data_IF_117894629400
#
_entry.id   IF_117894629400
#
_cell.length_a   1.000
_cell.length_b   1.000
_cell.length_c   1.000
_cell.angle_alpha   90.00
_cell.angle_beta   90.00
_cell.angle_gamma   90.00
#
_symmetry.space_group_name_H-M   'P 1'
#
loop_
_entity.id
_entity.type
_entity.pdbx_description
1 polymer ?
#
# COMPACT_ATOMS: atom_id res chain seq x y z
N UNK A 1 -37.12 -17.35 82.03
CA UNK A 1 -36.84 -18.51 81.29
C UNK A 1 -36.75 -17.48 80.13
N UNK A 2 -35.49 -17.37 79.61
CA UNK A 2 -35.24 -17.00 77.88
C UNK A 2 -36.01 -17.40 76.51
N UNK A 3 -35.90 -16.21 75.76
CA UNK A 3 -35.96 -16.29 74.90
C UNK A 3 -35.88 -14.93 73.81
N UNK A 4 -34.67 -14.87 73.46
CA UNK A 4 -34.89 -14.29 72.09
C UNK A 4 -35.19 -13.63 71.15
N UNK A 5 -34.41 -12.05 71.37
CA UNK A 5 -33.62 -11.97 70.21
C UNK A 5 -34.15 -12.33 68.52
N UNK A 6 -34.79 -11.36 68.15
CA UNK A 6 -34.48 -11.50 65.98
C UNK A 6 -34.45 -9.85 65.95
N UNK A 7 -33.58 -9.15 65.74
CA UNK A 7 -33.01 -8.26 64.91
C UNK A 7 -33.59 -8.50 64.04
N UNK A 8 -34.83 -8.35 63.66
CA UNK A 8 -35.05 -7.75 62.01
C UNK A 8 -34.13 -6.76 61.91
N UNK A 9 -33.68 -6.53 61.20
CA UNK A 9 -32.54 -5.92 60.27
C UNK A 9 -33.62 -5.49 59.27
N UNK A 10 -34.32 -4.19 58.84
CA UNK A 10 -35.26 -3.83 58.49
C UNK A 10 -33.97 -3.63 56.61
N UNK A 11 -34.52 -4.33 55.86
CA UNK A 11 -33.29 -4.22 54.70
C UNK A 11 -34.00 -3.45 53.83
N UNK A 12 -33.62 -2.48 54.17
CA UNK A 12 -34.70 -0.88 53.23
C UNK A 12 -34.21 -1.19 51.95
N UNK A 13 -34.86 -2.21 50.93
CA UNK A 13 -35.03 -2.17 49.59
C UNK A 13 -36.18 -1.62 49.18
N UNK A 14 -36.61 -0.80 48.84
CA UNK A 14 -38.39 0.04 48.94
C UNK A 14 -38.33 -0.72 47.56
N UNK A 15 -39.73 -1.13 46.78
CA UNK A 15 -39.96 -1.55 45.61
C UNK A 15 -39.93 0.25 44.78
N UNK A 16 -39.98 1.10 45.54
CA UNK A 16 -39.69 2.86 44.99
C UNK A 16 -38.40 3.00 44.72
N UNK A 17 -36.97 2.48 45.67
CA UNK A 17 -35.79 2.70 45.04
C UNK A 17 -35.11 1.09 44.29
N UNK A 18 -36.15 0.65 44.54
CA UNK A 18 -35.39 -0.45 43.03
C UNK A 18 -36.55 0.13 41.60
N UNK A 19 -37.31 0.48 41.70
CA UNK A 19 -37.95 1.46 40.27
C UNK A 19 -37.54 2.73 39.87
N UNK A 20 -36.67 3.63 41.01
CA UNK A 20 -35.83 4.73 40.77
C UNK A 20 -34.22 4.47 40.14
N UNK A 21 -33.83 2.65 40.00
CA UNK A 21 -32.74 2.10 39.72
C UNK A 21 -33.26 2.01 38.79
N UNK A 22 -34.03 1.51 38.53
CA UNK A 22 -34.80 0.90 37.23
C UNK A 22 -34.92 1.99 35.84
N UNK A 23 -35.35 2.80 36.07
CA UNK A 23 -35.34 4.55 35.35
C UNK A 23 -34.10 4.73 35.29
N UNK A 24 -32.97 4.55 36.19
CA UNK A 24 -31.82 4.87 35.56
C UNK A 24 -31.17 4.38 34.70
N UNK A 25 -31.23 2.53 34.40
CA UNK A 25 -31.50 2.17 33.62
C UNK A 25 -32.39 1.77 32.61
N UNK A 26 -33.66 2.72 32.14
CA UNK A 26 -34.32 2.99 31.04
C UNK A 26 -33.09 3.17 29.87
N UNK A 27 -32.75 2.42 29.16
CA UNK A 27 -32.47 2.00 27.94
C UNK A 27 -32.94 2.82 26.76
N UNK A 28 -33.04 4.11 26.92
CA UNK A 28 -33.63 5.41 26.63
C UNK A 28 -32.71 5.41 25.01
N UNK A 29 -32.81 4.70 23.71
CA UNK A 29 -32.32 3.78 22.73
C UNK A 29 -32.84 5.29 21.69
N UNK A 30 -32.46 6.11 21.36
CA UNK A 30 -32.73 7.32 20.75
C UNK A 30 -31.68 6.82 18.96
N UNK A 31 -32.82 7.31 18.22
CA UNK A 31 -32.34 7.06 16.83
C UNK A 31 -30.94 8.01 16.88
N UNK A 32 -30.42 7.11 16.26
CA UNK A 32 -28.58 7.56 15.86
C UNK A 32 -28.01 6.86 16.79
N UNK A 33 -28.24 5.82 17.58
CA UNK A 33 -27.36 5.22 18.79
C UNK A 33 -26.92 4.19 18.12
N UNK A 34 -25.94 3.36 18.39
CA UNK A 34 -24.80 2.63 18.04
C UNK A 34 -25.34 1.33 19.47
N UNK A 35 -25.94 0.18 19.41
CA UNK A 35 -26.41 -0.71 19.94
C UNK A 35 -25.67 -2.45 19.50
N UNK A 36 -25.28 -3.12 20.59
CA UNK A 36 -24.90 -4.01 20.83
C UNK A 36 -26.61 -5.33 20.41
N UNK A 37 -26.29 -6.05 19.52
CA UNK A 37 -27.40 -6.86 19.30
C UNK A 37 -27.07 -8.22 18.71
N UNK A 38 -27.94 -8.93 19.43
CA UNK A 38 -28.00 -10.70 18.79
C UNK A 38 -28.80 -10.89 17.80
N UNK A 39 -28.72 -11.64 16.47
CA UNK A 39 -29.73 -12.27 15.97
C UNK A 39 -30.35 -13.51 16.10
N UNK A 40 -31.83 -12.65 16.39
CA UNK A 40 -33.00 -13.72 17.09
C UNK A 40 -33.35 -15.01 16.03
N UNK A 41 -33.63 -14.30 14.64
CA UNK A 41 -34.17 -15.01 13.84
C UNK A 41 -33.83 -14.42 12.40
N UNK A 42 -33.10 -15.38 11.36
CA UNK A 42 -33.68 -14.59 9.76
C UNK A 42 -34.88 -15.53 9.08
N UNK A 43 -35.21 -13.63 8.25
CA UNK A 43 -36.29 -14.27 7.29
C UNK A 43 -35.76 -13.98 6.04
N UNK A 44 -36.57 -14.02 5.07
CA UNK A 44 -35.82 -13.77 4.28
C UNK A 44 -35.90 -12.86 3.30
N UNK A 45 -36.88 -11.02 4.61
CA UNK A 45 -37.01 -10.14 4.24
C UNK A 45 -36.23 -9.17 5.05
N UNK A 46 -35.72 -9.66 5.75
CA UNK A 46 -34.76 -9.02 7.14
C UNK A 46 -34.34 -10.20 7.82
N UNK A 47 -34.17 -9.76 9.37
CA UNK A 47 -34.42 -10.26 10.71
C UNK A 47 -34.50 -9.65 11.65
N UNK A 48 -34.84 -10.10 12.11
CA UNK A 48 -35.22 -9.96 14.22
C UNK A 48 -33.66 -9.98 15.06
N UNK A 49 -33.54 -9.26 15.47
CA UNK A 49 -32.33 -8.81 16.39
C UNK A 49 -33.23 -8.47 17.98
N UNK A 50 -32.58 -8.95 18.94
CA UNK A 50 -32.23 -8.50 20.06
C UNK A 50 -31.60 -7.42 20.85
N UNK A 51 -31.72 -6.72 20.82
CA UNK A 51 -30.71 -5.24 21.62
C UNK A 51 -30.96 -5.02 22.95
N UNK A 52 -31.83 -5.61 23.28
CA UNK A 52 -31.88 -5.83 24.93
C UNK A 52 -33.31 -4.49 25.21
N UNK A 53 -34.08 -4.23 23.57
CA UNK A 53 -34.98 -3.71 24.27
C UNK A 53 -36.45 -3.97 24.34
N UNK A 54 -37.70 -3.55 25.02
CA UNK A 54 -38.88 -4.24 25.38
C UNK A 54 -39.19 -4.37 23.86
N UNK A 55 -39.02 -4.38 22.74
CA UNK A 55 -39.39 -5.31 21.14
C UNK A 55 -38.07 -5.41 20.59
N UNK A 56 -38.48 -6.54 20.12
CA UNK A 56 -37.41 -6.89 19.15
C UNK A 56 -37.33 -5.86 17.64
N UNK A 57 -35.93 -5.79 17.24
CA UNK A 57 -35.35 -5.15 16.28
C UNK A 57 -35.90 -5.95 15.01
N UNK A 58 -35.72 -4.83 13.92
CA UNK A 58 -35.85 -5.40 12.69
C UNK A 58 -34.73 -5.08 11.76
N UNK A 59 -34.32 -5.67 11.15
CA UNK A 59 -33.40 -5.05 10.14
C UNK A 59 -33.88 -5.68 8.40
N UNK A 60 -33.96 -4.48 7.64
CA UNK A 60 -34.20 -5.20 6.21
C UNK A 60 -33.24 -5.60 5.37
N UNK A 61 -33.42 -6.45 4.45
CA UNK A 61 -31.99 -7.15 3.92
C UNK A 61 -31.48 -5.91 3.56
N UNK A 62 -31.56 -4.84 2.53
CA UNK A 62 -30.98 -3.93 1.98
C UNK A 62 -30.50 -2.97 3.01
N UNK A 63 -30.21 -3.09 4.29
CA UNK A 63 -29.58 -2.52 5.34
C UNK A 63 -29.36 -3.59 6.16
N UNK A 64 -28.87 -4.94 5.50
CA UNK A 64 -27.86 -5.76 6.28
C UNK A 64 -26.39 -5.56 5.78
N UNK A 65 -26.45 -5.05 4.53
CA UNK A 65 -24.85 -4.45 4.12
C UNK A 65 -25.02 -3.21 3.12
N UNK A 66 -23.71 -3.06 2.34
CA UNK A 66 -23.43 -2.33 1.89
C UNK A 66 -23.21 -3.13 0.44
N UNK A 67 -23.00 -4.45 0.12
CA UNK A 67 -23.77 -5.04 -0.93
C UNK A 67 -25.00 -5.49 -0.91
N UNK A 68 -25.15 -5.68 -2.63
CA UNK A 68 -26.34 -5.87 -3.01
C UNK A 68 -26.17 -8.10 -2.36
N UNK A 69 -27.29 -8.07 -1.88
CA UNK A 69 -26.96 -9.71 -1.18
C UNK A 69 -27.70 -10.27 -1.74
N UNK A 70 -28.29 -11.22 -2.69
CA UNK A 70 -29.53 -12.10 -2.53
C UNK A 70 -29.70 -13.09 -1.12
N UNK A 71 -29.13 -13.11 -0.26
CA UNK A 71 -29.38 -14.21 0.94
C UNK A 71 -29.01 -13.34 2.08
N UNK A 72 -30.06 -13.19 3.58
CA UNK A 72 -29.37 -12.43 4.74
C UNK A 72 -28.20 -13.52 5.48
N UNK A 73 -28.39 -14.98 5.23
CA UNK A 73 -27.32 -15.94 5.53
C UNK A 73 -25.93 -15.42 5.21
N UNK A 74 -25.58 -14.80 4.58
CA UNK A 74 -24.20 -14.56 4.08
C UNK A 74 -23.18 -13.78 4.68
N UNK A 75 -24.43 -12.68 5.58
CA UNK A 75 -23.95 -11.45 6.53
C UNK A 75 -23.86 -11.80 7.79
N UNK A 76 -24.95 -12.50 8.18
CA UNK A 76 -25.27 -13.01 9.56
C UNK A 76 -25.50 -14.46 9.67
N UNK A 77 -24.41 -14.74 10.69
CA UNK A 77 -25.51 -16.04 11.57
C UNK A 77 -26.60 -16.04 12.51
N UNK A 78 -27.11 -16.60 12.54
CA UNK A 78 -28.15 -16.60 13.76
C UNK A 78 -27.67 -16.95 15.04
N UNK A 79 -27.69 -16.48 15.80
CA UNK A 79 -27.15 -16.14 17.41
C UNK A 79 -25.72 -15.27 17.35
N UNK A 80 -25.35 -14.50 16.09
CA UNK A 80 -24.13 -13.66 16.33
C UNK A 80 -24.50 -12.16 16.79
N UNK A 81 -24.14 -11.65 17.96
CA UNK A 81 -23.68 -10.57 18.64
C UNK A 81 -22.82 -9.27 17.53
N UNK A 82 -23.05 -8.36 17.30
CA UNK A 82 -22.92 -7.06 15.98
C UNK A 82 -23.58 -6.29 16.37
N UNK A 83 -22.41 -5.27 16.17
CA UNK A 83 -23.34 -3.64 16.25
C UNK A 83 -24.33 -3.36 14.73
N UNK A 84 -25.33 -2.85 15.62
CA UNK A 84 -26.27 -2.27 14.91
C UNK A 84 -26.47 -0.68 15.10
N UNK A 85 -26.80 -0.21 14.10
CA UNK A 85 -27.28 1.23 13.94
C UNK A 85 -28.62 1.34 14.03
N UNK A 86 -29.95 2.30 15.09
CA UNK A 86 -30.84 2.59 15.08
C UNK A 86 -31.15 3.51 14.17
N UNK A 87 -31.65 3.37 12.63
CA UNK A 87 -32.82 4.24 12.06
C UNK A 87 -33.85 5.19 12.00
N UNK A 88 -34.70 4.24 12.48
CA UNK A 88 -36.11 5.00 13.04
C UNK A 88 -36.37 4.73 14.51
N UNK A 89 -37.20 4.94 15.40
CA UNK A 89 -38.10 4.61 16.35
C UNK A 89 -39.26 4.11 16.00
N UNK A 90 -39.66 2.95 16.44
CA UNK A 90 -41.18 2.42 16.25
C UNK A 90 -41.74 2.43 15.40
N UNK A 91 -41.64 1.30 14.08
CA UNK A 91 -42.59 1.42 13.20
C UNK A 91 -44.54 0.97 13.37
N UNK A 92 -44.91 0.48 12.85
CA UNK A 92 -46.39 0.00 12.93
C UNK A 92 -46.47 -0.98 13.64
N UNK A 93 -45.28 -1.81 13.88
CA UNK A 93 -45.36 -2.80 14.75
C UNK A 93 -44.92 -2.97 16.07
N UNK A 94 -44.32 -1.96 16.54
CA UNK A 94 -43.31 -1.52 17.78
C UNK A 94 -42.14 -1.55 17.29
N UNK A 95 -42.14 -2.03 16.23
CA UNK A 95 -40.26 -2.57 16.21
C UNK A 95 -39.36 -1.59 15.92
N UNK A 96 -38.24 -1.95 16.23
CA UNK A 96 -37.37 -0.90 15.77
C UNK A 96 -36.13 -1.02 14.78
N UNK A 97 -36.26 -0.26 13.50
CA UNK A 97 -35.47 -0.19 12.40
C UNK A 97 -34.06 -0.44 12.13
N UNK A 98 -33.77 -1.57 12.47
CA UNK A 98 -32.03 -1.23 12.49
C UNK A 98 -31.32 -1.13 10.96
N UNK A 99 -29.86 -0.73 11.53
CA UNK A 99 -29.31 -1.53 9.49
C UNK A 99 -27.96 -1.13 10.18
N UNK A 100 -26.86 -2.28 9.21
CA UNK A 100 -25.63 -2.26 9.74
C UNK A 100 -24.94 -1.74 8.83
N UNK A 101 -25.40 -1.46 7.35
CA UNK A 101 -24.72 -0.88 6.37
C UNK A 101 -24.04 0.21 6.70
N UNK A 102 -24.58 1.31 7.68
CA UNK A 102 -23.67 2.36 8.06
C UNK A 102 -22.57 2.31 8.79
N UNK A 103 -22.56 1.53 9.77
CA UNK A 103 -21.19 0.57 10.76
C UNK A 103 -20.52 0.09 9.68
N UNK A 104 -20.75 -0.70 8.58
CA UNK A 104 -20.07 -1.30 7.80
C UNK A 104 -19.21 0.05 7.12
N UNK A 105 -20.13 0.81 6.57
CA UNK A 105 -19.48 2.51 5.78
C UNK A 105 -18.57 2.62 6.28
N UNK A 106 -18.72 2.84 7.46
CA UNK A 106 -17.57 3.79 8.24
C UNK A 106 -16.41 2.93 8.55
N UNK A 107 -16.70 1.61 9.12
CA UNK A 107 -15.18 0.37 8.72
C UNK A 107 -14.68 0.18 8.00
N UNK A 108 -15.17 0.59 6.54
CA UNK A 108 -14.73 0.29 5.34
C UNK A 108 -14.14 1.82 4.42
N UNK A 109 -14.53 2.84 5.47
CA UNK A 109 -13.46 4.01 5.12
C UNK A 109 -12.50 4.06 6.03
N UNK A 110 -12.43 3.74 7.32
CA UNK A 110 -11.17 3.99 8.51
C UNK A 110 -10.31 2.67 7.75
N UNK A 111 -10.93 1.50 7.41
CA UNK A 111 -9.93 0.30 6.46
C UNK A 111 -9.25 1.26 5.31
N UNK A 112 -9.87 1.41 4.38
CA UNK A 112 -9.21 2.40 3.25
C UNK A 112 -8.80 3.27 4.03
N UNK A 113 -8.53 4.22 4.55
CA UNK A 113 -7.89 4.68 5.08
C UNK A 113 -6.21 4.57 5.33
N UNK A 114 -6.94 3.66 5.99
CA UNK A 114 -5.36 2.99 6.95
C UNK A 114 -4.73 2.02 6.17
N UNK A 115 -5.02 1.42 4.63
CA UNK A 115 -4.60 0.68 3.74
C UNK A 115 -3.90 1.74 2.96
N UNK A 116 -4.82 3.11 2.98
CA UNK A 116 -3.68 4.31 1.85
C UNK A 116 -2.52 4.98 3.12
N UNK A 117 -2.56 4.49 4.30
CA UNK A 117 -1.21 5.55 5.25
C UNK A 117 -0.18 4.48 5.33
N UNK A 118 -0.60 3.09 5.20
CA UNK A 118 0.20 1.90 4.99
C UNK A 118 1.04 1.25 3.71
N UNK A 119 0.23 2.22 2.60
CA UNK A 119 0.77 1.93 1.11
C UNK A 119 0.63 0.54 0.57
N UNK A 120 -0.55 -0.50 0.99
CA UNK A 120 -0.48 -1.31 1.04
C UNK A 120 -1.41 -1.90 -0.78
N UNK A 121 -0.68 -3.39 -1.30
CA UNK A 121 -1.37 -3.77 -2.18
C UNK A 121 -2.68 -4.52 -2.25
N UNK A 122 -4.22 -3.47 -2.54
CA UNK A 122 -5.38 -4.69 -2.41
C UNK A 122 -5.80 -5.23 -3.52
N UNK A 123 -6.41 -6.62 -3.34
CA UNK A 123 -6.77 -6.80 -4.62
C UNK A 123 -8.08 -7.25 -4.62
N UNK A 124 -8.50 -6.80 -5.95
CA UNK A 124 -10.08 -6.74 -6.18
C UNK A 124 -10.66 -6.54 -7.48
N UNK A 125 -12.00 -7.29 -7.87
CA UNK A 125 -12.51 -7.37 -9.13
C UNK A 125 -12.98 -6.20 -9.84
N UNK A 126 -12.96 -6.19 -10.70
CA UNK A 126 -13.72 -4.62 -11.44
C UNK A 126 -14.93 -5.26 -12.17
N UNK A 127 -15.92 -4.48 -11.89
CA UNK A 127 -17.31 -4.47 -12.13
C UNK A 127 -17.98 -4.22 -13.63
N UNK A 128 -17.36 -3.22 -13.77
CA UNK A 128 -17.43 -2.71 -15.36
C UNK A 128 -16.53 -1.76 -15.26
N UNK A 129 -16.24 -1.35 -16.71
CA UNK A 129 -15.74 -0.57 -17.80
C UNK A 129 -15.94 0.68 -18.12
N UNK A 130 -15.64 2.02 -18.45
CA UNK A 130 -15.98 2.97 -19.28
C UNK A 130 -14.93 3.28 -19.91
N UNK A 131 -15.24 4.26 -20.83
CA UNK A 131 -14.03 4.72 -22.29
C UNK A 131 -13.40 5.93 -21.21
N UNK A 132 -13.29 6.44 -20.15
CA UNK A 132 -12.25 6.62 -19.27
C UNK A 132 -11.46 6.09 -18.16
N UNK A 133 -12.10 4.82 -17.85
CA UNK A 133 -11.92 4.03 -16.92
C UNK A 133 -12.64 3.05 -16.26
N UNK A 134 -11.67 2.26 -14.96
CA UNK A 134 -12.45 0.98 -14.57
C UNK A 134 -13.36 1.41 -12.89
N UNK A 135 -13.86 0.68 -13.22
CA UNK A 135 -15.00 0.60 -11.67
C UNK A 135 -14.96 -0.25 -11.20
N UNK A 136 -14.24 -0.57 -9.46
CA UNK A 136 -14.04 -1.57 -9.17
C UNK A 136 -14.35 -1.17 -7.36
N UNK A 137 -14.36 -2.21 -6.42
CA UNK A 137 -15.25 -2.57 -5.48
C UNK A 137 -14.38 -2.93 -4.33
N UNK A 138 -14.42 -2.28 -3.53
CA UNK A 138 -13.15 -2.58 -2.48
C UNK A 138 -13.48 -2.37 -1.01
N UNK A 139 -13.93 -3.13 -0.19
CA UNK A 139 -14.75 -3.56 1.07
C UNK A 139 -15.95 -2.88 0.83
N UNK A 140 -16.78 -3.18 0.18
CA UNK A 140 -18.35 -2.45 -0.30
C UNK A 140 -18.33 -1.46 -0.79
N UNK A 141 -16.78 -0.07 -0.75
CA UNK A 141 -17.03 0.61 -1.36
C UNK A 141 -16.63 1.02 -2.53
N UNK A 142 -17.37 1.77 -4.02
CA UNK A 142 -16.89 2.07 -4.90
C UNK A 142 -15.74 2.85 -5.41
N UNK A 143 -14.63 2.20 -6.48
CA UNK A 143 -13.62 2.45 -6.43
C UNK A 143 -13.14 3.11 -8.32
N UNK A 144 -12.59 3.62 -8.56
CA UNK A 144 -12.46 4.11 -9.47
C UNK A 144 -11.13 4.04 -10.15
N UNK A 145 -10.58 3.63 -11.24
CA UNK A 145 -9.10 3.69 -11.88
C UNK A 145 -9.41 3.82 -12.86
N UNK A 146 -8.24 5.36 -13.33
CA UNK A 146 -8.62 5.99 -14.53
C UNK A 146 -7.49 5.34 -15.24
N UNK A 147 -7.90 4.96 -16.93
CA UNK A 147 -8.05 4.18 -17.80
C UNK A 147 -5.73 4.26 -17.68
N UNK A 148 -5.30 5.50 -17.93
CA UNK A 148 -4.20 5.61 -18.01
C UNK A 148 -2.88 5.18 -17.26
N UNK A 149 -4.17 4.71 -15.80
CA UNK A 149 -3.30 3.75 -14.80
C UNK A 149 -3.22 2.20 -15.03
N UNK A 150 -4.23 1.94 -15.89
CA UNK A 150 -4.77 0.34 -16.34
C UNK A 150 -3.54 0.20 -17.28
N UNK A 151 -1.95 -0.89 -16.73
CA UNK A 151 -1.06 -1.07 -17.51
C UNK A 151 -1.33 -2.46 -18.23
N UNK A 152 -2.17 -2.89 -18.53
CA UNK A 152 -2.76 -4.25 -19.45
C UNK A 152 -2.95 -3.70 -20.90
N UNK A 153 -2.30 -4.25 -22.19
CA UNK A 153 -2.37 -4.40 -23.20
C UNK A 153 -3.83 -4.84 -23.68
N UNK A 154 -4.07 -5.55 -23.20
CA UNK A 154 -5.65 -6.44 -23.11
C UNK A 154 -6.59 -5.00 -23.57
N UNK A 155 -7.89 -5.77 -24.55
CA UNK A 155 -8.95 -5.02 -24.40
C UNK A 155 -9.88 -4.86 -23.16
N UNK A 156 -10.13 -3.23 -22.99
CA UNK A 156 -10.92 -2.88 -21.32
C UNK A 156 -12.16 -3.69 -21.17
N UNK A 157 -12.63 -4.39 -22.35
CA UNK A 157 -13.84 -5.08 -21.92
C UNK A 157 -13.49 -6.60 -21.51
N UNK A 158 -12.14 -7.29 -21.65
CA UNK A 158 -12.08 -8.72 -20.71
C UNK A 158 -11.44 -7.89 -19.44
N UNK A 159 -11.58 -7.18 -18.74
CA UNK A 159 -10.80 -6.87 -17.56
C UNK A 159 -11.60 -6.63 -16.20
N UNK A 160 -12.93 -7.28 -16.88
CA UNK A 160 -14.54 -7.42 -16.25
C UNK A 160 -14.06 -8.33 -15.52
N UNK A 161 -14.11 -8.41 -13.84
CA UNK A 161 -14.04 -9.73 -13.31
C UNK A 161 -12.62 -10.87 -13.14
N UNK A 162 -11.65 -9.64 -13.67
CA UNK A 162 -10.08 -10.14 -13.16
C UNK A 162 -9.85 -9.09 -11.77
N UNK A 163 -9.20 -10.24 -11.08
CA UNK A 163 -8.92 -9.51 -9.53
C UNK A 163 -7.50 -9.30 -9.92
N UNK A 164 -7.51 -7.46 -9.51
CA UNK A 164 -6.23 -6.58 -10.13
C UNK A 164 -5.40 -6.28 -8.85
N UNK A 165 -4.22 -6.30 -8.37
CA UNK A 165 -3.42 -5.77 -7.45
C UNK A 165 -3.74 -4.19 -7.93
N UNK A 166 -4.32 -3.63 -6.63
CA UNK A 166 -4.35 -2.00 -6.84
C UNK A 166 -3.73 -1.46 -5.74
N UNK A 167 -3.47 -0.43 -6.19
CA UNK A 167 -2.74 0.58 -4.39
C UNK A 167 -3.71 1.71 -4.68
N UNK A 168 -3.91 2.19 -3.43
CA UNK A 168 -4.24 3.63 -3.35
C UNK A 168 -3.71 4.96 -4.34
N UNK A 169 -4.18 5.85 -4.97
CA UNK A 169 -3.89 6.93 -5.01
C UNK A 169 -4.91 8.23 -4.32
N UNK A 170 -5.72 8.37 -4.21
CA UNK A 170 -6.55 9.14 -3.52
C UNK A 170 -7.93 8.65 -3.31
N UNK A 171 -8.40 9.59 -1.73
CA UNK A 171 -9.31 8.69 -1.13
C UNK A 171 -10.15 9.65 -0.54
N UNK A 172 -11.22 10.07 -1.26
CA UNK A 172 -12.10 11.08 -0.93
C UNK A 172 -13.66 10.63 -0.05
N UNK A 173 -14.11 10.88 1.26
CA UNK A 173 -14.48 10.34 2.10
C UNK A 173 -16.10 11.05 1.58
N UNK A 174 -15.52 12.70 1.85
CA UNK A 174 -16.83 13.39 1.31
C UNK A 174 -17.53 12.95 0.01
N UNK A 175 -16.64 13.10 -1.06
CA UNK A 175 -17.28 12.44 -2.30
C UNK A 175 -17.54 11.10 -2.36
N UNK A 176 -17.40 10.09 -1.74
CA UNK A 176 -17.72 8.71 -1.95
C UNK A 176 -16.59 8.60 -3.03
N UNK A 177 -15.65 8.71 -3.11
CA UNK A 177 -14.78 8.99 -4.57
C UNK A 177 -13.08 8.20 -4.08
N UNK A 178 -13.46 6.65 -4.59
CA UNK A 178 -11.42 6.39 -4.12
C UNK A 178 -10.88 5.97 -5.63
N UNK A 179 -10.10 6.38 -5.96
CA UNK A 179 -8.76 6.65 -6.91
C UNK A 179 -7.99 5.56 -6.82
N UNK A 180 -8.00 4.65 -7.67
CA UNK A 180 -6.98 3.51 -7.67
C UNK A 180 -6.11 3.00 -8.65
N UNK A 181 -5.02 3.17 -8.68
CA UNK A 181 -3.66 3.06 -9.82
C UNK A 181 -3.34 1.38 -9.81
N UNK A 182 -3.74 0.58 -10.43
CA UNK A 182 -3.10 -0.78 -10.72
C UNK A 182 -1.53 -0.72 -11.20
N UNK A 183 -0.99 0.60 -12.22
CA UNK A 183 0.24 1.05 -13.00
C UNK A 183 1.16 0.58 -11.05
N UNK A 184 1.21 1.40 -10.11
CA UNK A 184 1.40 1.42 -8.89
C UNK A 184 1.95 0.29 -8.17
N UNK A 185 0.84 -0.61 -8.59
CA UNK A 185 1.26 -2.26 -7.45
C UNK A 185 1.85 -3.05 -8.40
N UNK A 186 2.02 -2.34 -9.78
CA UNK A 186 3.16 -3.42 -10.59
C UNK A 186 4.43 -3.32 -10.50
N UNK A 187 4.46 -1.90 -10.36
CA UNK A 187 5.82 -0.98 -10.39
C UNK A 187 6.45 -1.21 -9.35
N UNK A 188 5.85 -1.17 -8.20
CA UNK A 188 6.62 -2.06 -6.69
C UNK A 188 6.88 -3.72 -6.67
N UNK A 189 5.65 -4.51 -7.11
CA UNK A 189 5.93 -5.80 -7.34
C UNK A 189 7.60 -6.27 -8.10
N UNK A 190 7.64 -5.16 -9.16
CA UNK A 190 8.88 -5.20 -9.69
C UNK A 190 10.04 -5.01 -9.48
N UNK A 191 10.08 -3.52 -8.95
CA UNK A 191 10.82 -3.00 -8.12
C UNK A 191 11.41 -4.04 -6.96
N UNK A 192 10.16 -4.86 -6.20
CA UNK A 192 10.84 -5.90 -5.15
C UNK A 192 11.62 -7.15 -5.60
N UNK A 193 11.86 -7.20 -6.90
CA UNK A 193 12.58 -7.97 -7.95
C UNK A 193 13.79 -7.35 -7.77
N UNK A 194 13.67 -6.40 -8.20
CA UNK A 194 15.01 -5.99 -8.96
C UNK A 194 15.94 -5.40 -7.91
N UNK A 195 17.10 -5.76 -7.67
CA UNK A 195 18.38 -5.22 -6.94
C UNK A 195 19.24 -4.45 -7.51
N UNK A 196 19.63 -3.57 -6.42
CA UNK A 196 21.08 -2.69 -7.54
C UNK A 196 22.07 -3.58 -7.46
N UNK A 197 22.78 -3.27 -9.14
CA UNK A 197 23.59 -4.15 -9.85
C UNK A 197 22.84 -4.83 -10.46
N UNK A 198 21.60 -5.55 -10.42
CA UNK A 198 21.08 -6.33 -11.55
C UNK A 198 21.32 -5.71 -13.11
N UNK A 199 21.49 -6.69 -14.02
CA UNK A 199 22.11 -6.20 -15.25
C UNK A 199 20.19 -7.13 -15.64
N UNK A 200 19.84 -5.75 -16.81
CA UNK A 200 18.10 -6.34 -17.24
C UNK A 200 18.26 -5.22 -18.85
N UNK A 201 17.18 -6.06 -19.29
CA UNK A 201 16.73 -6.09 -20.52
C UNK A 201 16.09 -4.96 -20.26
N UNK A 202 15.75 -3.52 -21.04
CA UNK A 202 14.87 -2.64 -21.11
C UNK A 202 14.53 -2.32 -22.18
N UNK A 203 13.33 -1.90 -23.22
CA UNK A 203 13.14 -1.11 -24.10
C UNK A 203 13.26 0.53 -23.87
N UNK A 204 14.16 1.13 -25.27
CA UNK A 204 14.03 2.46 -25.46
C UNK A 204 12.61 2.90 -25.80
N UNK A 205 11.85 3.25 -24.68
CA UNK A 205 10.14 4.53 -24.97
C UNK A 205 10.50 5.69 -26.13
N UNK A 206 11.78 6.30 -25.58
CA UNK A 206 12.15 8.04 -25.91
C UNK A 206 13.30 8.09 -25.57
N UNK A 207 13.41 9.44 -26.55
CA UNK A 207 15.23 9.86 -26.37
C UNK A 207 14.96 11.07 -25.96
N UNK A 208 15.07 11.99 -25.27
CA UNK A 208 15.64 13.57 -24.82
C UNK A 208 17.32 13.42 -24.87
N UNK A 209 17.21 15.16 -24.92
CA UNK A 209 18.70 15.26 -24.93
C UNK A 209 19.21 15.59 -23.68
N UNK A 210 18.84 14.93 -22.38
CA UNK A 210 19.45 14.65 -20.86
C UNK A 210 19.12 13.59 -20.86
N UNK A 211 18.92 12.45 -22.09
CA UNK A 211 18.87 11.12 -21.34
C UNK A 211 17.72 10.16 -22.15
N UNK A 212 18.09 8.51 -21.95
CA UNK A 212 17.18 7.92 -22.79
C UNK A 212 15.79 6.98 -21.46
N UNK A 213 14.78 7.24 -22.18
CA UNK A 213 13.75 6.61 -21.27
C UNK A 213 13.69 5.49 -21.22
N UNK A 214 14.04 4.00 -20.47
CA UNK A 214 14.43 2.46 -20.88
C UNK A 214 13.10 1.96 -20.11
N UNK A 215 12.00 1.07 -20.65
CA UNK A 215 10.91 0.77 -20.29
C UNK A 215 11.52 -0.59 -19.77
N UNK A 216 11.63 -1.36 -18.14
CA UNK A 216 12.21 -2.24 -17.99
C UNK A 216 10.45 -2.90 -17.55
N UNK A 217 9.95 -3.60 -18.36
CA UNK A 217 8.62 -4.34 -18.17
C UNK A 217 7.73 -3.78 -17.46
N UNK A 218 7.34 -2.77 -17.45
CA UNK A 218 6.47 -1.76 -16.99
C UNK A 218 7.42 -0.66 -15.59
N UNK A 219 8.16 -0.42 -15.64
CA UNK A 219 8.92 0.27 -15.26
C UNK A 219 9.94 1.48 -15.33
N UNK A 220 9.87 2.53 -15.22
CA UNK A 220 10.51 3.84 -16.26
C UNK A 220 12.01 3.57 -15.76
N UNK A 221 12.86 3.41 -16.46
CA UNK A 221 14.24 3.37 -16.06
C UNK A 221 15.00 4.88 -16.58
N UNK A 222 15.48 5.69 -16.28
CA UNK A 222 16.54 6.98 -16.59
C UNK A 222 17.20 6.40 -16.66
N UNK A 223 18.06 6.53 -18.05
CA UNK A 223 19.99 6.42 -18.76
C UNK A 223 19.83 7.71 -18.70
N UNK A 224 20.97 8.93 -18.00
CA UNK A 224 21.66 9.84 -17.90
C UNK A 224 22.36 9.69 -19.07
N UNK A 225 22.20 11.11 -19.84
CA UNK A 225 23.82 11.65 -20.73
C UNK A 225 25.39 10.46 -20.76
N UNK A 226 25.19 11.09 -19.36
CA UNK A 226 26.80 11.00 -18.57
C UNK A 226 26.78 9.63 -18.23
N UNK A 227 26.55 8.60 -18.31
CA UNK A 227 26.23 7.35 -17.64
C UNK A 227 25.87 6.33 -19.49
N UNK A 228 25.95 6.62 -20.21
CA UNK A 228 25.37 6.09 -21.76
C UNK A 228 26.95 5.37 -22.06
N UNK A 229 27.79 6.17 -21.91
CA UNK A 229 29.20 5.39 -22.17
C UNK A 229 30.32 6.73 -21.77
N UNK A 230 31.77 5.86 -21.33
CA UNK A 230 32.97 6.84 -20.95
C UNK A 230 33.29 8.04 -21.90
N UNK A 231 33.05 7.90 -23.27
CA UNK A 231 33.31 8.77 -24.64
C UNK A 231 32.37 9.53 -24.31
N UNK A 232 32.88 11.30 -24.57
CA UNK A 232 31.72 12.09 -24.90
C UNK A 232 30.37 12.35 -26.25
N UNK A 233 29.68 11.65 -25.32
CA UNK A 233 28.00 11.90 -26.77
C UNK A 233 27.32 13.19 -26.70
N UNK A 234 27.72 13.81 -27.66
CA UNK A 234 26.93 15.11 -27.83
C UNK A 234 25.56 15.09 -28.01
N UNK A 235 24.96 13.77 -28.62
CA UNK A 235 23.46 13.55 -28.87
C UNK A 235 23.22 12.10 -29.02
N UNK A 236 22.20 11.79 -27.37
CA UNK A 236 21.84 10.28 -27.52
C UNK A 236 21.18 9.52 -28.42
N UNK A 237 20.92 10.38 -29.39
CA UNK A 237 20.06 9.88 -30.69
C UNK A 237 21.48 9.04 -31.68
N UNK A 238 22.32 9.03 -31.29
CA UNK A 238 23.31 8.74 -32.59
C UNK A 238 24.00 7.52 -31.89
N UNK A 239 23.20 6.96 -30.52
CA UNK A 239 23.45 5.23 -30.03
C UNK A 239 22.61 4.76 -29.97
N UNK A 240 20.97 4.93 -29.24
CA UNK A 240 20.04 4.58 -29.01
C UNK A 240 18.81 4.89 -30.65
N UNK A 241 17.77 3.89 -30.72
CA UNK A 241 17.01 4.25 -31.31
C UNK A 241 15.58 4.14 -30.70
N UNK A 242 14.61 4.74 -30.93
CA UNK A 242 13.03 4.53 -29.90
C UNK A 242 12.87 3.37 -30.90
N UNK A 243 12.18 2.06 -29.72
CA UNK A 243 11.74 0.77 -29.33
C UNK A 243 13.53 -0.04 -29.59
N UNK A 244 14.45 0.23 -29.59
CA UNK A 244 15.74 -0.41 -29.24
C UNK A 244 15.58 -1.17 -27.80
N UNK A 245 16.48 -2.69 -27.64
CA UNK A 245 15.93 -3.65 -26.94
C UNK A 245 17.81 -3.24 -26.07
N UNK A 246 17.93 -2.42 -25.07
CA UNK A 246 19.27 -2.42 -24.47
C UNK A 246 19.13 -3.06 -22.94
N UNK A 247 20.91 -3.59 -22.94
CA UNK A 247 20.98 -4.48 -21.41
C UNK A 247 21.86 -2.51 -20.51
N UNK A 248 21.03 -3.09 -19.85
CA UNK A 248 21.05 -1.99 -18.55
C UNK A 248 21.44 -2.25 -17.34
N UNK A 249 22.34 -1.37 -16.11
CA UNK A 249 22.73 -1.96 -15.17
C UNK A 249 22.05 -1.05 -13.72
N UNK A 250 21.20 -1.68 -13.17
CA UNK A 250 20.71 -0.85 -11.57
C UNK A 250 21.98 0.20 -11.09
N UNK A 251 21.62 1.00 -11.42
CA UNK A 251 22.92 2.04 -9.94
C UNK A 251 21.78 2.50 -8.90
N UNK A 252 20.67 3.03 -9.22
CA UNK A 252 19.75 3.17 -8.32
C UNK A 252 18.59 3.16 -8.53
N UNK A 253 17.39 2.68 -7.18
CA UNK A 253 16.29 2.72 -7.23
C UNK A 253 15.28 3.52 -6.19
N UNK A 254 14.15 4.38 -7.03
CA UNK A 254 13.53 5.28 -5.92
C UNK A 254 12.38 4.66 -6.33
N UNK A 255 11.95 3.46 -4.83
CA UNK A 255 10.74 2.73 -4.99
C UNK A 255 9.94 3.57 -4.66
N UNK A 256 9.09 4.82 -4.29
CA UNK A 256 8.15 5.80 -3.97
C UNK A 256 8.01 6.10 -5.68
N UNK A 257 8.44 6.61 -6.48
CA UNK A 257 8.18 7.26 -7.80
C UNK A 257 8.12 6.15 -8.94
N UNK A 258 8.84 5.15 -8.56
CA UNK A 258 8.86 4.36 -9.98
C UNK A 258 9.79 4.29 -10.40
N UNK A 259 10.79 4.98 -10.41
CA UNK A 259 11.92 5.27 -11.17
C UNK A 259 13.23 4.75 -10.79
N UNK A 260 13.95 4.03 -11.83
CA UNK A 260 15.05 3.51 -11.69
C UNK A 260 16.35 4.37 -12.59
N UNK A 261 17.61 4.57 -11.63
CA UNK A 261 18.48 5.06 -12.58
C UNK A 261 19.45 4.36 -13.20
N UNK A 262 19.54 3.95 -14.77
CA UNK A 262 20.56 3.27 -15.56
C UNK A 262 21.63 3.71 -16.05
N UNK A 263 22.35 2.29 -16.37
CA UNK A 263 23.83 2.91 -16.31
C UNK A 263 24.49 1.48 -17.29
N UNK A 264 25.08 1.77 -18.57
CA UNK A 264 25.73 1.30 -19.63
C UNK A 264 27.03 1.15 -19.25
N UNK A 265 27.93 2.25 -18.40
CA UNK A 265 28.88 2.93 -18.29
C UNK A 265 29.63 0.94 -17.99
N UNK A 266 28.84 0.81 -16.84
CA UNK A 266 29.43 -0.26 -15.97
C UNK A 266 28.92 -1.57 -16.16
N UNK A 267 28.67 -1.83 -17.77
CA UNK A 267 29.00 -2.72 -18.91
C UNK A 267 29.70 -2.76 -19.50
N UNK A 268 30.40 -2.33 -19.92
CA UNK A 268 31.49 -1.56 -21.40
C UNK A 268 32.78 -2.34 -20.24
N UNK A 269 33.19 -3.29 -21.03
CA UNK A 269 34.63 -4.43 -20.62
C UNK A 269 35.59 -2.99 -20.61
N UNK A 270 35.66 -1.98 -22.34
CA UNK A 270 36.38 -1.26 -22.66
C UNK A 270 35.87 -0.05 -22.82
N UNK A 271 36.54 0.74 -22.37
CA UNK A 271 35.69 2.47 -22.67
C UNK A 271 35.40 2.45 -24.02
N UNK A 272 34.15 2.90 -24.09
CA UNK A 272 34.05 2.92 -25.96
C UNK A 272 33.53 1.76 -26.84
N UNK A 273 33.06 0.34 -26.18
CA UNK A 273 32.69 0.03 -27.07
C UNK A 273 31.23 -0.83 -27.38
N UNK A 274 30.03 0.40 -26.49
CA UNK A 274 28.72 1.31 -26.83
C UNK A 274 28.75 1.16 -28.20
N UNK A 275 30.20 2.79 -28.68
CA UNK A 275 29.81 3.20 -30.07
C UNK A 275 30.72 2.50 -31.06
N UNK A 276 31.72 1.41 -30.76
CA UNK A 276 32.28 1.09 -31.53
C UNK A 276 31.33 -0.60 -31.76
N UNK A 277 31.37 -1.45 -31.31
CA UNK A 277 30.60 -2.88 -31.37
C UNK A 277 29.55 -3.06 -30.41
N UNK A 278 28.25 -2.47 -30.81
CA UNK A 278 27.01 -2.90 -29.41
C UNK A 278 26.99 -4.22 -28.98
N UNK A 279 26.89 -5.04 -30.36
CA UNK A 279 27.05 -6.90 -30.51
C UNK A 279 28.14 -7.37 -29.23
N UNK A 280 28.69 -7.22 -29.36
CA UNK A 280 29.87 -7.72 -28.14
C UNK A 280 29.74 -7.45 -27.06
N UNK A 281 29.31 -6.12 -26.51
CA UNK A 281 28.46 -5.99 -25.25
C UNK A 281 27.35 -6.81 -25.16
N UNK A 282 26.53 -6.97 -25.86
CA UNK A 282 25.51 -7.90 -25.13
C UNK A 282 25.33 -9.31 -25.63
N UNK A 283 26.41 -9.77 -26.18
CA UNK A 283 27.18 -11.22 -25.98
C UNK A 283 28.23 -11.60 -24.59
N UNK A 284 28.75 -10.58 -24.29
CA UNK A 284 29.61 -10.62 -22.89
C UNK A 284 28.87 -10.54 -21.42
N UNK A 285 27.70 -9.57 -21.81
CA UNK A 285 27.46 -8.79 -20.77
C UNK A 285 26.61 -10.05 -19.75
N UNK A 286 26.39 -11.70 -20.16
CA UNK A 286 26.08 -12.60 -19.09
C UNK A 286 27.08 -12.81 -18.34
N UNK A 287 28.36 -12.91 -19.08
CA UNK A 287 29.56 -13.13 -18.15
C UNK A 287 30.15 -12.94 -17.03
N UNK A 288 30.29 -10.80 -17.50
CA UNK A 288 31.00 -9.74 -16.84
C UNK A 288 29.30 -10.02 -15.39
N UNK A 289 27.74 -9.40 -16.22
CA UNK A 289 27.30 -9.66 -14.62
C UNK A 289 27.60 -10.95 -13.58
N UNK A 290 28.01 -12.10 -13.82
CA UNK A 290 28.36 -12.75 -13.22
C UNK A 290 29.34 -12.85 -12.36
N UNK A 291 30.63 -12.55 -13.26
CA UNK A 291 31.96 -11.95 -12.43
C UNK A 291 31.89 -10.91 -11.45
N UNK A 292 30.96 -9.83 -11.70
CA UNK A 292 30.37 -8.43 -10.53
C UNK A 292 30.01 -8.65 -9.57
N UNK A 293 28.73 -9.85 -9.69
CA UNK A 293 27.92 -10.37 -8.19
C UNK A 293 28.51 -11.35 -7.50
N UNK A 294 29.60 -12.19 -7.85
CA UNK A 294 30.87 -12.66 -7.05
C UNK A 294 31.91 -12.14 -6.14
N UNK A 295 31.95 -11.06 -7.37
CA UNK A 295 33.18 -9.86 -6.41
C UNK A 295 32.15 -9.35 -5.23
N UNK A 296 31.30 -8.66 -5.42
CA UNK A 296 29.98 -7.69 -4.40
C UNK A 296 29.68 -8.80 -3.60
N UNK A 297 29.58 -10.07 -3.73
CA UNK A 297 29.69 -11.36 -2.61
C UNK A 297 30.23 -11.31 -1.42
N UNK A 298 32.14 -11.06 -1.89
CA UNK A 298 32.98 -11.51 -1.57
C UNK A 298 33.22 -10.27 -0.86
N UNK A 299 32.62 -9.06 -1.32
CA UNK A 299 33.12 -7.97 -0.63
C UNK A 299 32.19 -7.44 0.87
N UNK A 300 30.61 -8.48 0.59
CA UNK A 300 29.87 -8.50 1.62
C UNK A 300 30.01 -9.51 2.46
N UNK A 301 31.15 -10.73 2.35
CA UNK A 301 30.85 -11.82 2.88
C UNK A 301 32.44 -11.50 3.85
N UNK A 302 33.20 -10.78 3.51
CA UNK A 302 34.47 -10.35 4.54
C UNK A 302 34.27 -9.55 5.47
N UNK A 303 33.19 -9.15 5.56
CA UNK A 303 33.00 -8.50 7.39
C UNK A 303 31.88 -9.11 7.61
N UNK A 304 32.16 -9.94 8.79
CA UNK A 304 32.22 -9.26 10.23
C UNK A 304 33.22 -10.85 11.25
N UNK A 305 34.31 -10.09 11.58
CA UNK A 305 34.08 -9.97 13.18
C UNK A 305 35.11 -9.37 13.93
N UNK A 306 35.80 -8.94 14.68
CA UNK A 306 36.35 -8.78 15.99
C UNK A 306 37.46 -7.87 15.72
N UNK A 307 36.99 -6.94 16.59
CA UNK A 307 38.48 -6.20 17.52
C UNK A 307 39.04 -6.75 18.16
N UNK A 308 40.53 -6.74 17.90
CA UNK A 308 41.74 -6.74 19.04
C UNK A 308 42.76 -5.99 18.15
N UNK A 309 43.10 -5.26 18.95
CA UNK A 309 44.93 -4.57 18.89
C UNK A 309 45.75 -5.42 18.75
N UNK A 310 46.78 -5.66 18.45
CA UNK A 310 48.03 -5.51 19.10
C UNK A 310 48.91 -4.50 18.37
N UNK A 311 49.77 -3.87 19.46
CA UNK A 311 51.05 -3.19 19.65
C UNK A 311 52.02 -3.63 18.86
N UNK A 312 52.61 -2.65 18.42
CA UNK A 312 54.39 -1.71 17.58
C UNK A 312 54.56 -2.95 17.23
N UNK A 313 55.32 -2.79 15.87
CA UNK A 313 56.61 -2.76 15.39
C UNK A 313 57.04 -1.82 14.38
N UNK A 314 58.21 -0.83 15.00
CA UNK A 314 58.46 0.23 14.87
C UNK A 314 59.05 0.42 13.31
N UNK A 315 58.97 1.11 12.27
CA UNK A 315 59.39 1.58 10.93
C UNK A 315 60.26 3.08 10.96
N UNK A 316 61.30 3.23 10.98
CA UNK A 316 62.53 4.51 11.63
C UNK A 316 61.76 5.25 10.05
N UNK A 317 61.96 6.80 10.40
CA UNK A 317 61.95 8.42 10.05
C UNK A 317 62.65 8.52 8.89
N UNK A 318 62.44 8.75 7.64
CA UNK A 318 63.06 9.49 6.85
C UNK A 318 62.74 10.89 6.57
N UNK A 319 63.89 11.55 7.09
CA UNK A 319 62.90 13.28 7.33
C UNK A 319 63.57 13.49 5.47
N UNK A 320 62.15 14.45 4.83
CA UNK A 320 62.25 15.58 3.83
C UNK A 320 62.01 16.48 4.47
N UNK A 321 62.64 17.65 4.53
CA UNK A 321 61.63 18.83 4.85
C UNK A 321 61.73 19.77 3.49
N UNK A 322 61.06 21.06 3.71
CA UNK A 322 60.95 22.39 2.66
C UNK A 322 59.36 22.21 2.05
N UNK A 323 58.68 23.51 2.62
CA UNK A 323 58.97 24.48 3.07
C UNK A 323 57.78 25.25 3.33
N UNK A 324 57.49 26.02 4.43
CA UNK A 324 56.07 26.32 4.97
C UNK A 324 56.43 28.14 3.96
N UNK A 325 55.27 28.30 3.47
CA UNK A 325 55.07 29.84 3.37
C UNK A 325 54.73 30.79 4.38
N UNK A 326 54.90 31.64 4.69
CA UNK A 326 54.49 32.38 6.00
C UNK A 326 52.80 33.29 5.33
N UNK A 327 52.26 33.05 6.21
CA UNK A 327 50.91 33.97 5.73
C UNK A 327 51.01 35.40 6.92
N UNK A 328 51.32 36.31 5.94
CA UNK A 328 51.36 37.95 6.03
C UNK A 328 50.02 38.67 6.31
N UNK A 329 49.39 38.78 7.48
CA UNK A 329 48.68 39.68 8.14
C UNK A 329 49.28 40.88 8.56
N UNK A 330 48.91 41.96 8.06
CA UNK A 330 48.89 43.13 8.77
C UNK A 330 48.21 44.96 7.94
N UNK A 331 47.31 45.36 7.59
CA UNK A 331 46.52 46.26 8.09
C UNK A 331 47.33 47.51 7.95
N UNK A 332 46.49 48.30 7.32
CA UNK A 332 46.52 49.97 7.74
C UNK A 332 47.31 50.67 6.79
N UNK A 333 46.85 51.33 5.73
CA UNK A 333 46.60 52.86 5.95
C UNK A 333 45.57 53.40 4.90
#
# INVERSE_FOLDING_TARGET
MTNQNTLAMDVGFTHEDFAALLDKYDYHFSPGDVVAGTVFSLEPRGALIDIGAKTAAYIPIQEMSINRIDAPEEVLQSNETREFFILADENEDGQLTLSIRRIEYMRAWERVRQLQAEDATVRSLVFATNRGGALVRIEGLRGFIPGSHISTRKPKEDLVGEELPLKFLEVDEERNRLVLSHRRALVERKMNRLEVGEVVIGTVRGIKPYGAFIDIGGVSGLLHISEISHDHIDTPHSVFNVNDEVKVMIIDLDAERGRISLSTKQLEPEPGDMVKNPQVVYDKAEEMAAKYRENMKQQQQGAPAALELPVAEEVPVALEEVEEIPDATEEVE
#
